data_IF_683304534012
#
_entry.id   IF_683304534012
#
_cell.length_a   1.000
_cell.length_b   1.000
_cell.length_c   1.000
_cell.angle_alpha   90.00
_cell.angle_beta   90.00
_cell.angle_gamma   90.00
#
_symmetry.space_group_name_H-M   'P 1'
#
loop_
_entity.id
_entity.type
_entity.pdbx_description
1 polymer ?
#
# COMPACT_ATOMS: atom_id res chain seq x y z
N UNK A 1 -6.45 7.79 -8.19
CA UNK A 1 -6.41 7.51 -6.54
C UNK A 1 -6.63 6.82 -5.64
N UNK A 2 -5.92 6.82 -4.73
CA UNK A 2 -6.21 5.62 -4.10
C UNK A 2 -7.88 5.24 -3.18
N UNK A 3 -8.43 4.22 -3.22
CA UNK A 3 -9.86 4.11 -2.75
C UNK A 3 -9.42 4.05 -1.04
N UNK A 4 -10.09 4.97 -0.15
CA UNK A 4 -9.87 5.00 1.24
C UNK A 4 -10.06 3.69 1.44
N UNK A 5 -11.71 3.39 1.21
CA UNK A 5 -11.20 1.67 2.05
C UNK A 5 -10.51 1.04 2.03
N UNK A 6 -9.35 0.91 0.53
CA UNK A 6 -8.53 -0.37 0.31
C UNK A 6 -7.61 0.35 1.23
N UNK A 7 -6.79 1.78 1.67
CA UNK A 7 -6.11 2.34 1.90
C UNK A 7 -6.24 1.84 4.24
N UNK A 8 -7.14 1.38 4.18
CA UNK A 8 -7.59 1.09 5.76
C UNK A 8 -7.43 -0.14 5.86
N UNK A 9 -8.08 -1.03 4.67
CA UNK A 9 -8.38 -2.66 4.40
C UNK A 9 -6.47 -2.95 4.71
N UNK A 10 -5.66 -2.41 3.85
CA UNK A 10 -3.87 -2.45 4.09
C UNK A 10 -2.93 -2.03 5.74
N UNK A 11 -3.56 -0.68 5.97
CA UNK A 11 -3.48 -0.41 7.19
C UNK A 11 -3.54 -1.58 8.52
N UNK A 12 -4.68 -2.08 7.98
CA UNK A 12 -5.05 -3.52 9.22
C UNK A 12 -4.44 -4.90 9.06
N UNK A 13 -3.97 -5.38 10.23
CA UNK A 13 -3.08 -6.68 9.91
C UNK A 13 -3.54 -7.60 9.47
N UNK A 14 -2.90 -8.48 8.48
CA UNK A 14 -3.50 -9.17 7.72
C UNK A 14 -3.80 -10.64 7.70
N UNK A 15 -4.65 -11.62 7.96
CA UNK A 15 -4.88 -12.91 8.48
C UNK A 15 -3.44 -13.57 8.26
N UNK A 16 -2.41 -13.41 7.31
CA UNK A 16 -1.54 -13.96 6.47
C UNK A 16 -0.74 -12.90 6.03
N UNK A 17 0.88 -13.17 6.23
CA UNK A 17 1.46 -12.65 6.08
C UNK A 17 2.10 -12.41 4.64
N UNK A 18 1.55 -13.16 3.33
CA UNK A 18 1.71 -12.85 1.66
C UNK A 18 0.26 -12.26 1.74
N UNK A 19 -0.74 -11.82 2.18
CA UNK A 19 -1.09 -10.84 1.64
C UNK A 19 -1.10 -8.87 1.73
N UNK A 20 0.17 -9.16 2.85
CA UNK A 20 0.59 -7.87 2.61
C UNK A 20 1.07 -7.49 1.69
N UNK A 21 1.21 -6.44 0.68
CA UNK A 21 1.43 -6.12 -0.17
C UNK A 21 2.24 -4.16 -0.21
N UNK A 22 2.26 -3.95 -1.07
CA UNK A 22 3.24 -2.37 -1.24
C UNK A 22 2.19 -0.81 -1.22
N UNK A 23 2.32 -0.44 -0.48
CA UNK A 23 1.47 0.84 -1.10
C UNK A 23 2.07 2.43 -0.72
N UNK A 24 2.20 3.30 -2.07
CA UNK A 24 3.10 4.62 -1.94
C UNK A 24 2.39 5.67 -0.81
N UNK A 25 3.14 5.93 0.47
CA UNK A 25 3.07 6.64 1.27
C UNK A 25 1.48 8.12 1.29
N UNK A 26 2.39 8.67 0.30
CA UNK A 26 1.91 9.79 -0.16
C UNK A 26 0.54 9.54 -1.35
N UNK A 27 0.63 8.85 -1.93
CA UNK A 27 -0.50 8.85 -3.25
C UNK A 27 -1.35 7.49 -3.05
N UNK A 28 -1.23 6.62 -1.93
CA UNK A 28 -1.47 5.36 -1.74
C UNK A 28 -1.30 4.42 -2.83
N UNK A 29 -0.82 4.23 -4.03
CA UNK A 29 -0.89 3.89 -5.27
C UNK A 29 -0.34 2.34 -4.70
N UNK A 30 -0.99 1.00 -5.38
CA UNK A 30 -0.40 0.11 -5.52
C UNK A 30 0.59 -0.62 -6.05
N UNK A 31 0.71 0.36 -7.07
CA UNK A 31 1.44 -0.29 -8.21
C UNK A 31 3.21 0.88 -8.27
N UNK A 32 3.90 0.24 -9.05
CA UNK A 32 5.37 1.31 -8.89
C UNK A 32 5.73 1.72 -7.81
N UNK A 33 5.45 1.26 -6.47
CA UNK A 33 5.94 2.50 -5.70
C UNK A 33 7.68 1.64 -5.57
N UNK A 34 8.73 2.39 -5.40
CA UNK A 34 9.85 2.46 -4.96
C UNK A 34 10.34 2.08 -3.26
N UNK A 35 10.59 0.85 -3.52
CA UNK A 35 11.14 0.36 -1.95
C UNK A 35 11.83 0.63 -1.05
N UNK A 36 12.56 1.21 -1.56
CA UNK A 36 13.49 2.32 -0.89
C UNK A 36 13.34 3.13 -0.15
N UNK A 37 12.19 4.07 -0.97
CA UNK A 37 11.40 5.20 -0.57
C UNK A 37 9.77 5.48 -0.09
N UNK A 38 9.01 4.23 -0.49
CA UNK A 38 8.10 3.88 -0.16
C UNK A 38 7.07 4.87 -0.84
N UNK A 39 7.29 5.51 -2.00
CA UNK A 39 7.03 6.70 -2.56
C UNK A 39 6.44 5.92 -4.19
N UNK A 40 5.49 6.49 -5.22
CA UNK A 40 4.95 5.92 -6.28
C UNK A 40 5.84 7.00 -7.34
N UNK A 41 6.39 6.45 -8.77
CA UNK A 41 6.62 6.51 -9.38
C UNK A 41 5.93 7.67 -9.98
#
# INVERSE_FOLDING_TARGET
>A
MARKALIEKWKKEPKYSTRAYTRCRICGRPHAVLKKYGICR
#
